data_IF_870842520021
#
_entry.id   IF_870842520021
#
_cell.length_a   1.000
_cell.length_b   1.000
_cell.length_c   1.000
_cell.angle_alpha   90.00
_cell.angle_beta   90.00
_cell.angle_gamma   90.00
#
_symmetry.space_group_name_H-M   'P 1'
#
loop_
_entity.id
_entity.type
_entity.pdbx_description
1 polymer ?
#
# COMPACT_ATOMS: atom_id res chain seq x y z
N UNK A 1 -7.14 25.97 -44.74
CA UNK A 1 -6.16 26.21 -43.04
C UNK A 1 -7.24 26.65 -42.04
N UNK A 2 -8.71 27.06 -42.12
CA UNK A 2 -9.47 27.26 -41.22
C UNK A 2 -9.93 25.72 -40.48
N UNK A 3 -9.97 24.71 -41.30
CA UNK A 3 -10.92 23.57 -41.00
C UNK A 3 -9.77 22.59 -39.98
N UNK A 4 -8.11 22.51 -40.37
CA UNK A 4 -6.96 22.28 -39.82
C UNK A 4 -6.98 22.57 -38.25
N UNK A 5 -7.18 23.75 -37.94
CA UNK A 5 -7.09 24.48 -36.48
C UNK A 5 -8.24 23.97 -35.30
N UNK A 6 -9.59 23.83 -36.34
CA UNK A 6 -10.74 23.57 -35.25
C UNK A 6 -10.40 21.56 -34.75
N UNK A 7 -9.56 21.05 -35.81
CA UNK A 7 -9.35 19.71 -35.36
C UNK A 7 -8.25 19.58 -34.37
N UNK A 8 -7.34 20.11 -34.19
CA UNK A 8 -5.63 20.54 -33.39
C UNK A 8 -6.37 21.01 -31.78
N UNK A 9 -7.31 21.87 -32.01
CA UNK A 9 -8.07 22.25 -30.88
C UNK A 9 -9.02 21.63 -29.65
N UNK A 10 -9.45 20.43 -30.47
CA UNK A 10 -10.28 19.01 -30.17
C UNK A 10 -9.74 18.04 -29.79
N UNK A 11 -8.66 17.88 -30.44
CA UNK A 11 -7.89 16.70 -29.90
C UNK A 11 -6.55 17.11 -28.30
N UNK A 12 -6.96 18.45 -28.12
CA UNK A 12 -5.61 18.99 -27.17
C UNK A 12 -6.78 19.20 -25.73
N UNK A 13 -7.89 18.85 -26.00
CA UNK A 13 -8.97 18.77 -24.83
C UNK A 13 -9.46 17.63 -24.05
N UNK A 14 -8.69 16.55 -24.58
CA UNK A 14 -9.54 15.09 -23.61
C UNK A 14 -8.28 14.39 -23.08
N UNK A 15 -7.26 15.38 -22.51
CA UNK A 15 -6.62 14.59 -21.28
C UNK A 15 -7.14 14.65 -20.31
N UNK A 16 -8.16 13.81 -19.92
CA UNK A 16 -8.76 13.29 -18.49
C UNK A 16 -6.75 12.86 -18.15
N UNK A 17 -6.31 13.18 -17.26
CA UNK A 17 -6.21 12.73 -15.96
C UNK A 17 -7.37 12.25 -15.53
N UNK A 18 -7.65 11.12 -14.95
CA UNK A 18 -8.17 10.69 -14.34
C UNK A 18 -7.50 10.52 -12.47
N UNK A 19 -7.98 11.58 -12.11
CA UNK A 19 -7.80 11.88 -11.01
C UNK A 19 -8.61 10.98 -10.07
N UNK A 20 -8.67 10.36 -9.22
CA UNK A 20 -9.55 9.94 -7.69
C UNK A 20 -9.77 10.32 -6.63
N UNK A 21 -10.07 11.47 -6.26
CA UNK A 21 -10.29 12.44 -5.40
C UNK A 21 -10.86 11.61 -4.54
N UNK A 22 -10.55 10.75 -3.63
CA UNK A 22 -11.30 10.36 -2.60
C UNK A 22 -10.86 10.72 -0.88
N UNK A 23 -11.69 10.81 -0.09
CA UNK A 23 -11.92 11.23 1.00
C UNK A 23 -12.44 10.48 2.05
N UNK A 24 -11.24 9.94 3.19
CA UNK A 24 -11.69 9.05 4.07
C UNK A 24 -12.16 9.88 5.11
N UNK A 25 -13.22 9.51 5.59
CA UNK A 25 -13.68 10.13 6.47
C UNK A 25 -13.75 9.36 7.97
N UNK A 26 -13.66 7.91 7.96
CA UNK A 26 -13.95 6.97 9.34
C UNK A 26 -12.94 5.84 8.21
N UNK A 27 -11.48 5.40 9.00
CA UNK A 27 -10.67 6.34 9.76
C UNK A 27 -11.11 7.48 9.36
N UNK A 28 -10.22 8.80 10.05
CA UNK A 28 -9.75 10.30 9.02
C UNK A 28 -8.71 9.62 7.78
N UNK A 29 -8.80 9.98 7.24
CA UNK A 29 -7.74 9.89 6.19
C UNK A 29 -7.04 11.39 6.21
N UNK A 30 -5.78 11.30 5.92
CA UNK A 30 -4.84 12.22 6.18
C UNK A 30 -4.38 13.65 4.92
N UNK A 31 -4.56 12.40 3.71
CA UNK A 31 -4.29 13.35 2.78
C UNK A 31 -3.38 13.95 2.12
N UNK A 32 -1.42 13.22 2.92
CA UNK A 32 -0.54 14.03 3.32
C UNK A 32 -0.43 15.69 4.00
N UNK A 33 -1.57 15.86 5.18
CA UNK A 33 -1.86 16.75 6.18
C UNK A 33 -1.55 16.14 7.36
N UNK A 34 -0.84 17.30 8.05
CA UNK A 34 -0.09 17.06 9.44
C UNK A 34 -0.90 17.85 10.74
N UNK A 35 -0.72 18.73 10.85
CA UNK A 35 -0.91 19.77 11.63
C UNK A 35 -0.44 21.00 11.04
N UNK A 36 -1.16 21.23 9.98
CA UNK A 36 -0.85 22.57 9.12
C UNK A 36 -2.25 23.53 9.67
N UNK A 37 -1.64 24.92 10.22
CA UNK A 37 -2.61 26.11 10.56
C UNK A 37 -3.87 26.64 9.60
N UNK A 38 -3.54 26.58 8.03
CA UNK A 38 -4.19 26.63 7.14
C UNK A 38 -4.79 25.54 6.90
N UNK A 39 -6.25 25.75 5.99
CA UNK A 39 -7.28 24.37 5.21
C UNK A 39 -6.34 23.97 4.32
N UNK A 40 -5.10 24.45 3.69
CA UNK A 40 -4.40 23.38 2.85
C UNK A 40 -3.27 22.57 3.45
N UNK A 41 -2.93 21.25 3.15
CA UNK A 41 -1.59 20.40 2.89
C UNK A 41 -0.32 21.26 2.36
N UNK A 42 0.31 21.16 3.24
CA UNK A 42 1.44 22.33 3.01
C UNK A 42 2.70 21.76 2.14
N UNK A 43 2.57 20.43 1.98
CA UNK A 43 3.12 19.32 1.27
C UNK A 43 2.79 18.50 0.52
N UNK A 44 2.10 18.42 -1.18
CA UNK A 44 1.31 17.14 -1.82
C UNK A 44 2.11 15.99 -1.86
N UNK A 45 3.70 16.43 -1.15
CA UNK A 45 4.57 14.68 -2.28
C UNK A 45 5.26 14.51 -0.18
N UNK A 46 4.25 14.94 0.34
CA UNK A 46 5.08 14.03 1.86
C UNK A 46 4.95 12.84 2.51
N UNK A 47 3.91 11.87 1.84
CA UNK A 47 3.76 10.71 2.40
C UNK A 47 3.32 9.80 1.22
N UNK A 48 2.68 10.35 0.39
CA UNK A 48 2.04 9.12 -0.66
C UNK A 48 1.68 10.31 -1.82
N UNK A 49 1.19 9.66 -2.65
CA UNK A 49 0.42 10.47 -3.99
C UNK A 49 -0.94 10.52 -3.88
N UNK A 50 -1.92 11.12 -3.30
CA UNK A 50 -3.01 11.22 -2.89
C UNK A 50 -4.02 11.75 -3.98
N UNK A 51 -3.46 12.38 -5.30
CA UNK A 51 -4.38 12.95 -5.93
C UNK A 51 -5.29 14.10 -5.66
N UNK A 52 -6.09 13.85 -4.27
CA UNK A 52 -7.04 14.75 -4.03
C UNK A 52 -6.40 16.39 -3.97
N UNK A 53 -7.76 17.06 -4.21
CA UNK A 53 -7.93 18.06 -3.39
C UNK A 53 -6.92 18.69 -2.57
N UNK A 54 -5.95 20.06 -2.60
CA UNK A 54 -5.12 20.11 -1.46
C UNK A 54 -6.04 20.67 0.14
N UNK A 55 -7.36 20.79 0.01
CA UNK A 55 -7.81 20.87 1.21
C UNK A 55 -8.54 19.61 1.90
N UNK A 56 -8.59 18.74 0.88
CA UNK A 56 -8.89 17.43 1.46
C UNK A 56 -8.28 17.03 2.93
N UNK A 57 -8.72 16.24 3.29
CA UNK A 57 -8.35 15.04 4.68
C UNK A 57 -8.23 15.74 5.96
N UNK A 58 -7.25 15.08 6.68
CA UNK A 58 -7.55 15.59 8.31
C UNK A 58 -6.10 15.85 8.59
N UNK A 59 -5.84 16.83 9.72
CA UNK A 59 -4.70 16.99 10.32
C UNK A 59 -4.38 15.95 11.41
N UNK A 60 -3.60 15.21 12.32
CA UNK A 60 -3.15 14.32 13.08
C UNK A 60 -3.43 15.18 14.75
N UNK A 61 -4.61 14.96 15.56
CA UNK A 61 -4.93 15.62 16.68
C UNK A 61 -4.04 15.87 17.36
N UNK A 62 -3.91 16.89 18.35
CA UNK A 62 -2.90 16.73 19.22
C UNK A 62 -3.53 15.85 20.71
N UNK A 63 -2.92 15.32 21.18
CA UNK A 63 -3.44 14.27 22.19
C UNK A 63 -3.80 15.30 23.37
N UNK A 64 -3.65 16.19 23.46
CA UNK A 64 -4.27 17.30 24.67
C UNK A 64 -4.49 18.92 23.95
N UNK A 65 -4.93 19.68 24.87
CA UNK A 65 -5.71 21.11 24.37
C UNK A 65 -4.66 21.94 24.08
N UNK A 66 -3.11 21.38 24.25
CA UNK A 66 -2.18 22.16 23.87
C UNK A 66 -1.29 21.43 22.70
N UNK A 67 -0.89 22.05 21.82
CA UNK A 67 -0.33 22.34 20.15
C UNK A 67 0.82 21.04 20.47
N UNK A 68 0.86 19.73 19.92
CA UNK A 68 1.52 18.47 19.93
C UNK A 68 3.33 19.55 19.44
N UNK A 69 4.56 19.32 20.27
CA UNK A 69 5.53 19.78 19.98
C UNK A 69 6.59 18.36 19.20
N UNK A 70 6.07 17.22 19.35
CA UNK A 70 7.04 16.09 19.01
C UNK A 70 5.87 14.84 18.86
N UNK A 71 6.23 13.99 18.59
CA UNK A 71 4.82 13.12 17.76
C UNK A 71 4.36 11.94 18.99
N UNK A 72 4.83 11.90 19.87
CA UNK A 72 4.65 11.46 21.05
C UNK A 72 3.36 11.95 21.91
N UNK A 73 3.04 13.44 21.47
CA UNK A 73 2.53 14.21 21.81
C UNK A 73 0.83 14.24 20.87
N UNK A 74 1.01 13.82 19.61
CA UNK A 74 -0.11 13.54 19.10
C UNK A 74 -0.99 12.30 19.15
N UNK A 75 -2.33 12.43 18.71
CA UNK A 75 -3.46 11.86 19.02
C UNK A 75 -2.95 10.48 18.12
N UNK A 76 -2.95 8.96 18.54
CA UNK A 76 -3.48 7.99 17.47
C UNK A 76 -4.20 7.56 17.82
N UNK A 77 -5.12 7.03 16.42
CA UNK A 77 -6.23 6.23 16.52
C UNK A 77 -6.38 4.97 17.26
N UNK A 78 -6.61 4.85 18.25
CA UNK A 78 -6.70 3.52 19.12
C UNK A 78 -8.13 2.67 18.33
N UNK A 79 -7.89 1.24 18.03
CA UNK A 79 -9.02 0.37 17.59
C UNK A 79 -8.72 -0.91 18.44
N UNK A 80 -10.06 -1.42 18.72
CA UNK A 80 -9.81 -2.99 19.82
C UNK A 80 -9.73 -3.53 18.56
N UNK A 81 -8.24 -4.59 18.30
CA UNK A 81 -8.39 -5.73 17.61
C UNK A 81 -9.71 -6.67 17.87
N UNK A 82 -9.90 -7.81 16.91
CA UNK A 82 -10.88 -9.16 17.40
C UNK A 82 -10.24 -9.92 18.58
N UNK A 83 -11.05 -10.24 19.33
CA UNK A 83 -10.52 -11.63 19.98
C UNK A 83 -9.50 -12.59 19.48
N UNK A 84 -8.81 -13.52 20.53
CA UNK A 84 -8.32 -14.79 19.70
C UNK A 84 -9.08 -15.79 19.27
N UNK A 85 -9.23 -16.35 17.56
CA UNK A 85 -9.90 -17.28 16.98
C UNK A 85 -9.37 -18.17 17.59
N UNK A 86 -10.62 -19.34 17.27
CA UNK A 86 -10.37 -20.60 18.62
C UNK A 86 -10.29 -21.28 19.60
N UNK A 87 -10.25 -19.81 20.35
CA UNK A 87 -10.54 -20.39 22.17
C UNK A 87 -12.34 -20.11 22.37
N UNK A 88 -13.35 -20.37 21.97
CA UNK A 88 -14.41 -19.75 22.03
C UNK A 88 -14.80 -18.73 22.55
N UNK A 89 -14.37 -17.58 23.23
CA UNK A 89 -14.79 -16.30 22.68
C UNK A 89 -13.95 -15.23 22.20
N UNK A 90 -14.94 -15.57 20.60
CA UNK A 90 -14.44 -15.03 19.47
C UNK A 90 -15.28 -13.30 19.53
N UNK A 91 -15.07 -12.85 20.41
CA UNK A 91 -15.18 -11.46 20.13
C UNK A 91 -15.15 -10.63 18.73
N UNK A 92 -15.76 -10.11 17.85
CA UNK A 92 -15.37 -9.32 16.49
C UNK A 92 -15.03 -7.81 17.37
N UNK A 93 -14.23 -7.44 16.42
CA UNK A 93 -13.87 -5.74 16.62
C UNK A 93 -14.60 -5.68 15.25
N UNK A 94 -15.43 -4.29 14.70
CA UNK A 94 -16.05 -3.84 13.40
C UNK A 94 -15.32 -2.40 13.86
N UNK A 95 -14.46 -1.82 12.19
CA UNK A 95 -14.38 -1.13 11.92
C UNK A 95 -14.91 -0.25 10.44
N UNK A 96 -15.89 0.08 11.10
CA UNK A 96 -16.80 1.02 9.54
C UNK A 96 -16.17 2.26 9.07
N UNK A 97 -15.12 1.84 7.87
CA UNK A 97 -14.98 2.39 7.05
C UNK A 97 -15.69 3.47 5.93
N UNK A 98 -15.53 4.67 6.15
CA UNK A 98 -16.25 6.08 5.35
C UNK A 98 -15.62 6.70 4.51
N UNK A 99 -16.25 6.70 3.58
CA UNK A 99 -15.26 7.46 2.43
C UNK A 99 -16.43 8.33 1.67
N UNK A 100 -15.90 9.57 0.79
CA UNK A 100 -16.35 9.59 -0.64
C UNK A 100 -15.20 9.95 -1.58
N UNK A 101 -16.18 9.81 -3.22
CA UNK A 101 -15.35 9.74 -4.33
C UNK A 101 -16.06 10.63 -5.21
N UNK A 102 -14.99 11.92 -5.59
CA UNK A 102 -15.39 12.82 -5.57
C UNK A 102 -16.06 12.76 -7.72
N UNK A 103 -15.64 11.66 -8.25
CA UNK A 103 -15.57 11.11 -9.52
C UNK A 103 -16.70 10.12 -9.82
N UNK A 104 -17.34 9.90 -8.59
CA UNK A 104 -18.21 8.99 -8.65
C UNK A 104 -17.64 6.86 -8.47
N UNK A 105 -18.82 6.37 -8.31
CA UNK A 105 -18.46 4.93 -8.88
C UNK A 105 -19.40 4.14 -9.04
N UNK A 106 -19.44 2.89 -9.57
CA UNK A 106 -20.81 1.85 -9.71
C UNK A 106 -22.08 2.15 -10.85
N UNK A 107 -22.60 1.66 -10.54
CA UNK A 107 -24.41 1.39 -11.70
C UNK A 107 -23.65 0.98 -12.71
N UNK A 108 -23.22 -0.58 -12.41
CA UNK A 108 -22.66 -1.52 -13.22
C UNK A 108 -23.80 -2.41 -13.98
N UNK A 109 -25.10 -1.79 -14.29
CA UNK A 109 -25.82 -1.76 -15.13
C UNK A 109 -26.07 -1.29 -16.29
N UNK A 110 -25.86 -1.84 -17.84
CA UNK A 110 -25.34 -1.25 -19.05
C UNK A 110 -26.15 -0.27 -19.28
N UNK A 111 -27.42 -0.27 -18.49
CA UNK A 111 -28.46 1.02 -19.25
C UNK A 111 -28.87 2.08 -17.77
N UNK A 112 -27.99 2.00 -16.89
CA UNK A 112 -27.67 2.99 -16.16
C UNK A 112 -26.77 4.13 -16.76
N UNK A 113 -27.62 5.49 -17.21
CA UNK A 113 -26.85 6.76 -17.33
C UNK A 113 -25.93 7.13 -16.38
N UNK A 114 -26.00 6.60 -15.58
CA UNK A 114 -24.44 7.14 -14.59
C UNK A 114 -23.55 6.26 -14.27
N UNK A 115 -23.70 5.17 -15.34
CA UNK A 115 -22.48 3.77 -15.38
C UNK A 115 -21.35 4.77 -15.32
N UNK A 116 -20.09 4.09 -14.04
CA UNK A 116 -19.07 4.42 -13.98
C UNK A 116 -18.30 3.03 -13.61
N UNK A 117 -17.19 2.28 -14.34
CA UNK A 117 -16.42 1.58 -14.10
C UNK A 117 -15.63 1.99 -13.14
N UNK A 118 -15.48 1.77 -12.05
CA UNK A 118 -14.59 1.93 -11.12
C UNK A 118 -14.10 0.49 -9.92
N UNK A 119 -12.82 0.93 -9.39
CA UNK A 119 -12.35 -0.30 -8.58
C UNK A 119 -11.92 -0.15 -7.44
N UNK A 120 -12.12 -0.15 -6.60
CA UNK A 120 -11.49 0.50 -4.83
C UNK A 120 -11.16 -0.57 -4.34
N UNK A 121 -9.73 -0.66 -3.93
CA UNK A 121 -8.88 -1.65 -2.73
C UNK A 121 -8.57 -1.35 -1.20
N UNK A 122 -9.34 -1.80 -0.52
CA UNK A 122 -8.80 -1.35 0.61
C UNK A 122 -7.87 -2.40 1.84
N UNK A 123 -6.93 -1.70 2.00
CA UNK A 123 -5.53 -2.54 2.14
C UNK A 123 -4.52 -1.50 3.21
N UNK A 124 -4.16 -2.39 4.38
CA UNK A 124 -3.76 -2.51 5.06
C UNK A 124 -2.19 -2.93 5.33
N UNK A 125 -1.10 -2.09 6.46
CA UNK A 125 -0.37 -2.61 6.88
C UNK A 125 0.47 -2.64 8.23
N UNK A 126 1.21 -3.22 8.63
CA UNK A 126 1.29 -2.82 10.16
C UNK A 126 2.24 -3.52 10.61
N UNK A 127 2.76 -3.19 11.64
CA UNK A 127 4.24 -3.60 12.63
C UNK A 127 4.23 -3.59 14.02
N UNK A 128 4.98 -4.05 14.83
CA UNK A 128 4.22 -4.09 16.60
C UNK A 128 4.79 -3.12 17.10
N UNK A 129 3.84 -2.27 17.94
CA UNK A 129 3.63 -0.97 18.58
C UNK A 129 4.35 -1.31 19.76
N UNK A 130 5.16 -0.61 20.02
CA UNK A 130 6.45 -0.70 21.10
C UNK A 130 6.77 0.85 21.52
N UNK A 131 6.65 1.07 22.85
CA UNK A 131 6.88 1.59 23.48
C UNK A 131 8.30 3.14 23.00
N UNK A 132 9.30 2.58 22.38
CA UNK A 132 10.02 3.32 21.91
C UNK A 132 10.63 2.47 20.16
N UNK A 133 9.60 3.66 19.55
CA UNK A 133 10.12 3.19 18.04
C UNK A 133 11.31 4.14 17.20
N UNK A 134 11.85 3.07 16.80
CA UNK A 134 12.89 3.55 15.81
C UNK A 134 12.75 3.98 15.16
N UNK A 135 13.94 4.64 14.51
CA UNK A 135 13.92 6.08 13.21
C UNK A 135 13.68 5.18 12.23
N UNK A 136 12.88 4.09 11.72
CA UNK A 136 12.29 3.37 10.96
C UNK A 136 10.89 2.94 10.93
N UNK A 137 10.36 2.98 11.96
CA UNK A 137 8.97 2.78 12.15
C UNK A 137 7.98 3.42 11.60
N UNK A 138 6.90 3.11 11.52
CA UNK A 138 5.54 3.36 11.05
C UNK A 138 5.29 5.33 11.71
N UNK A 139 5.36 6.34 11.50
CA UNK A 139 4.95 7.33 12.17
C UNK A 139 4.12 8.28 11.04
N UNK A 140 3.66 8.96 11.90
CA UNK A 140 3.26 10.65 11.36
C UNK A 140 4.09 11.46 11.10
N UNK A 141 5.62 11.38 11.73
CA UNK A 141 6.22 12.32 12.45
C UNK A 141 5.68 14.04 12.86
N UNK A 142 6.52 14.83 12.89
CA UNK A 142 5.91 16.13 13.21
C UNK A 142 6.14 17.15 12.58
N UNK A 143 7.00 16.96 11.63
CA UNK A 143 7.51 18.03 10.21
C UNK A 143 6.54 17.80 8.74
N UNK A 144 6.64 18.24 8.18
CA UNK A 144 5.47 18.38 6.82
C UNK A 144 6.60 18.10 5.62
N UNK A 145 7.66 18.07 5.62
CA UNK A 145 8.69 17.66 5.03
C UNK A 145 8.51 16.50 4.44
N UNK A 146 8.53 15.88 3.25
CA UNK A 146 9.00 14.38 2.39
C UNK A 146 10.32 14.51 3.11
N UNK A 147 10.73 12.36 3.22
CA UNK A 147 11.64 11.82 3.48
C UNK A 147 12.67 12.22 2.64
N UNK A 148 13.90 12.39 3.40
CA UNK A 148 15.08 12.82 2.20
C UNK A 148 15.02 11.34 0.84
N UNK A 149 16.08 10.95 -0.58
CA UNK A 149 16.27 10.04 -0.98
C UNK A 149 16.94 11.10 -2.11
N UNK A 150 18.28 10.01 -1.95
CA UNK A 150 19.41 10.25 -3.05
C UNK A 150 19.61 9.01 -3.62
N UNK A 151 19.59 8.96 -5.63
CA UNK A 151 19.60 7.59 -5.98
C UNK A 151 21.47 7.16 -6.00
N UNK A 152 22.04 7.37 -4.96
CA UNK A 152 23.46 7.56 -5.19
C UNK A 152 23.67 5.93 -5.38
N UNK A 153 24.48 5.18 -5.76
CA UNK A 153 24.77 3.46 -6.32
C UNK A 153 25.44 3.04 -4.93
N UNK A 154 25.29 1.84 -4.28
CA UNK A 154 25.29 1.30 -3.33
C UNK A 154 26.17 0.02 -4.11
N UNK A 155 27.33 -0.58 -3.31
CA UNK A 155 27.72 -1.94 -3.74
C UNK A 155 27.79 -2.95 -2.62
N UNK A 156 28.07 -2.66 -1.58
CA UNK A 156 28.08 -3.16 -0.22
C UNK A 156 26.83 -2.78 0.91
N UNK A 157 26.51 -3.70 1.50
CA UNK A 157 25.43 -3.42 2.79
C UNK A 157 25.46 -2.22 3.74
N UNK A 158 26.77 -2.45 3.60
CA UNK A 158 26.61 -0.63 4.36
C UNK A 158 27.45 0.50 3.71
N UNK A 159 27.27 0.69 3.04
CA UNK A 159 26.77 2.03 2.26
C UNK A 159 25.32 2.12 1.89
N UNK A 160 25.04 0.91 1.53
CA UNK A 160 23.19 0.93 1.61
C UNK A 160 22.60 1.20 3.02
N UNK A 161 23.23 0.70 4.15
CA UNK A 161 22.81 1.22 5.52
C UNK A 161 22.88 2.61 6.13
N UNK A 162 24.63 3.22 5.90
CA UNK A 162 24.85 4.44 5.54
C UNK A 162 23.74 5.41 4.85
N UNK A 163 22.99 5.13 3.87
CA UNK A 163 22.38 5.88 3.00
C UNK A 163 21.07 5.96 3.50
N UNK A 164 20.19 4.66 3.96
CA UNK A 164 19.07 4.42 4.36
C UNK A 164 19.03 5.40 5.66
N UNK A 165 20.42 5.22 6.45
CA UNK A 165 20.49 5.87 7.88
C UNK A 165 20.58 7.84 7.56
N UNK A 166 21.37 8.22 6.55
CA UNK A 166 21.51 9.47 6.04
C UNK A 166 20.26 10.17 5.56
N UNK A 167 19.06 9.23 4.96
CA UNK A 167 17.82 9.66 3.75
C UNK A 167 16.78 9.74 5.24
N UNK A 168 16.52 8.69 5.71
CA UNK A 168 15.38 8.56 7.46
C UNK A 168 15.73 9.66 7.73
N UNK A 169 15.04 10.58 7.95
CA UNK A 169 14.97 11.79 9.28
C UNK A 169 13.53 10.97 10.29
N UNK A 170 13.75 11.25 11.61
CA UNK A 170 13.09 10.78 13.00
C UNK A 170 11.42 11.40 12.64
N UNK A 171 12.12 12.62 12.90
CA UNK A 171 10.63 14.06 12.59
C UNK A 171 9.96 13.77 11.41
N UNK A 172 9.95 13.34 10.38
CA UNK A 172 9.10 13.17 8.95
C UNK A 172 8.78 11.66 9.26
N UNK A 173 7.22 11.28 8.31
CA UNK A 173 6.36 10.58 8.51
C UNK A 173 7.13 9.28 7.41
N UNK A 174 6.64 8.01 8.30
CA UNK A 174 6.92 6.98 7.32
C UNK A 174 5.83 6.44 7.37
N UNK A 175 5.27 5.69 5.85
CA UNK A 175 4.31 4.92 6.14
C UNK A 175 5.14 3.49 5.23
N UNK A 176 5.57 3.56 4.11
CA UNK A 176 6.29 2.33 3.59
C UNK A 176 7.98 2.77 3.93
N UNK A 177 8.49 1.67 3.93
CA UNK A 177 10.20 1.68 4.39
C UNK A 177 11.00 2.16 3.12
N UNK A 178 12.10 2.57 3.71
CA UNK A 178 12.77 3.12 2.34
C UNK A 178 13.09 2.16 1.56
N UNK A 179 13.32 0.95 1.99
CA UNK A 179 14.08 -0.17 1.17
C UNK A 179 12.95 -0.10 0.27
N UNK A 180 11.62 -0.36 0.27
CA UNK A 180 10.15 -0.45 -0.79
C UNK A 180 10.64 0.67 -1.53
N UNK A 181 10.92 2.01 -1.59
CA UNK A 181 11.43 3.10 -2.32
C UNK A 181 12.76 2.88 -3.17
N UNK A 182 13.65 2.57 -2.61
CA UNK A 182 15.01 2.35 -2.77
C UNK A 182 14.99 1.26 -4.00
N UNK A 183 14.18 -0.13 -3.59
CA UNK A 183 13.83 -0.98 -4.55
C UNK A 183 12.92 -0.73 -5.80
N UNK A 184 12.16 0.13 -5.60
CA UNK A 184 11.11 0.68 -7.00
C UNK A 184 11.58 1.77 -7.61
N UNK A 185 12.80 2.02 -7.29
CA UNK A 185 13.61 2.90 -8.11
C UNK A 185 14.64 2.39 -8.76
N UNK A 186 15.29 1.15 -8.77
CA UNK A 186 16.06 -0.01 -8.94
C UNK A 186 15.19 -0.63 -10.34
N UNK A 187 14.48 -1.00 -9.79
CA UNK A 187 13.58 -2.66 -9.98
C UNK A 187 12.86 -1.51 -11.93
N UNK A 188 13.11 -2.57 -13.06
CA UNK A 188 12.82 -1.84 -13.97
C UNK A 188 11.14 -2.92 -14.04
N UNK A 189 10.66 -1.28 -14.70
CA UNK A 189 8.81 -1.28 -14.48
C UNK A 189 8.65 -2.66 -15.20
N UNK A 190 7.31 -3.06 -15.30
CA UNK A 190 6.70 -4.37 -15.76
C UNK A 190 6.22 -3.31 -17.48
N UNK A 191 6.94 -3.81 -18.68
CA UNK A 191 7.07 -3.27 -19.64
C UNK A 191 5.40 -3.64 -20.89
N UNK A 192 5.19 -4.61 -19.98
CA UNK A 192 3.44 -4.65 -20.58
C UNK A 192 2.45 -4.07 -20.02
N UNK A 193 2.73 -2.96 -18.62
CA UNK A 193 1.50 -2.47 -18.08
C UNK A 193 1.45 -1.12 -19.34
N UNK A 194 -0.45 -0.72 -19.42
CA UNK A 194 -0.89 0.03 -20.20
C UNK A 194 -0.16 1.53 -19.73
N UNK A 195 0.84 2.12 -21.10
CA UNK A 195 1.02 3.33 -20.79
C UNK A 195 -0.20 4.54 -21.21
N UNK A 196 -0.88 4.34 -22.48
CA UNK A 196 -1.67 5.14 -23.10
C UNK A 196 -0.93 5.73 -24.23
N UNK A 197 -1.35 7.03 -24.29
CA UNK A 197 -0.52 8.24 -24.82
C UNK A 197 0.68 8.43 -23.86
N UNK A 198 0.92 8.16 -22.74
CA UNK A 198 1.54 9.03 -21.49
C UNK A 198 2.70 8.27 -22.29
N UNK A 199 3.69 9.66 -22.45
CA UNK A 199 5.34 9.33 -22.43
C UNK A 199 6.25 9.19 -21.21
N UNK A 200 6.63 8.26 -20.64
CA UNK A 200 7.21 8.11 -20.03
C UNK A 200 8.45 8.40 -19.36
N UNK A 201 9.30 9.38 -18.53
CA UNK A 201 10.69 9.57 -18.64
C UNK A 201 11.94 8.95 -17.95
N UNK A 202 11.26 7.61 -17.79
CA UNK A 202 12.01 6.45 -17.17
C UNK A 202 11.53 4.90 -17.39
N UNK A 203 12.31 4.10 -16.97
CA UNK A 203 12.41 2.68 -16.90
C UNK A 203 12.29 1.75 -15.71
N UNK A 204 12.23 2.66 -14.64
CA UNK A 204 11.99 2.42 -13.55
C UNK A 204 10.55 2.17 -12.90
N UNK A 205 10.55 0.87 -12.23
CA UNK A 205 8.68 0.86 -11.47
C UNK A 205 8.23 2.10 -10.71
N UNK A 206 8.86 3.08 -10.68
CA UNK A 206 8.14 4.65 -10.59
C UNK A 206 7.39 4.85 -11.97
N UNK A 207 7.87 4.83 -12.75
CA UNK A 207 7.42 5.39 -13.84
C UNK A 207 6.17 4.74 -14.52
N UNK A 208 5.24 5.06 -14.36
CA UNK A 208 3.60 4.73 -14.50
C UNK A 208 3.12 5.26 -15.07
N UNK A 209 1.39 5.05 -15.77
CA UNK A 209 0.97 5.93 -16.77
C UNK A 209 0.59 6.76 -15.85
N UNK A 210 0.10 6.94 -14.24
CA UNK A 210 -0.06 8.06 -13.76
C UNK A 210 1.02 8.58 -13.17
N UNK A 211 2.30 8.35 -13.36
CA UNK A 211 3.61 9.12 -12.46
C UNK A 211 4.43 9.06 -13.75
N UNK A 212 4.34 9.36 -15.04
CA UNK A 212 5.17 9.44 -16.10
C UNK A 212 6.68 10.19 -15.82
N UNK A 213 6.80 11.48 -14.62
CA UNK A 213 7.82 11.62 -14.62
C UNK A 213 8.50 10.82 -13.22
N UNK A 214 8.31 10.17 -12.60
CA UNK A 214 8.50 9.61 -11.84
C UNK A 214 8.96 10.21 -10.50
N UNK A 215 7.82 10.98 -9.76
CA UNK A 215 7.96 11.83 -8.78
C UNK A 215 7.57 11.07 -7.83
N UNK A 216 8.29 11.46 -7.04
CA UNK A 216 8.35 11.12 -5.32
C UNK A 216 7.10 11.42 -4.72
N UNK A 217 6.44 10.57 -3.97
CA UNK A 217 5.86 11.03 -2.88
C UNK A 217 6.01 9.80 -1.37
N UNK A 218 6.72 10.47 -0.62
CA UNK A 218 7.35 9.55 0.60
C UNK A 218 8.51 8.77 -0.09
N UNK A 219 7.76 7.54 0.76
CA UNK A 219 8.27 6.21 0.12
C UNK A 219 7.50 5.49 -0.80
N UNK A 220 6.42 5.36 -1.25
CA UNK A 220 5.47 4.92 -1.97
C UNK A 220 6.51 4.69 -3.50
N UNK A 221 5.58 3.39 -4.10
CA UNK A 221 6.16 2.93 -4.98
C UNK A 221 4.67 2.50 -6.45
N UNK A 222 4.91 3.57 -7.23
CA UNK A 222 3.76 3.95 -8.40
C UNK A 222 3.28 2.96 -8.48
N UNK A 223 4.44 1.79 -9.15
CA UNK A 223 3.53 0.45 -9.94
C UNK A 223 2.57 0.01 -9.25
N UNK A 224 3.45 -0.48 -8.07
CA UNK A 224 2.58 -0.92 -6.66
C UNK A 224 1.30 -0.12 -6.27
N UNK A 225 0.75 0.66 -6.18
CA UNK A 225 0.03 1.80 -6.20
C UNK A 225 -1.09 1.63 -7.40
N UNK A 226 -0.36 1.85 -8.22
CA UNK A 226 -1.40 2.09 -9.95
C UNK A 226 -2.10 0.39 -10.07
N UNK A 227 -1.25 -0.35 -10.02
CA UNK A 227 -1.82 -1.65 -10.78
C UNK A 227 -2.10 -2.91 -9.51
N UNK A 228 -3.29 -3.33 -9.24
CA UNK A 228 -3.81 -4.57 -8.44
C UNK A 228 -4.15 -5.60 -9.38
N UNK A 229 -4.46 -6.67 -8.77
CA UNK A 229 -3.49 -7.04 -7.95
C UNK A 229 -1.96 -6.96 -8.28
N UNK A 230 -0.77 -6.85 -7.38
CA UNK A 230 0.26 -5.98 -7.79
C UNK A 230 1.15 -7.66 -7.84
N UNK A 231 1.68 -7.54 -8.72
CA UNK A 231 2.80 -9.11 -9.39
C UNK A 231 3.92 -9.77 -8.56
N UNK A 232 4.41 -8.51 -8.01
CA UNK A 232 5.64 -8.84 -6.90
C UNK A 232 5.02 -8.66 -5.49
N UNK A 233 5.99 -9.15 -4.20
CA UNK A 233 5.25 -9.32 -3.00
C UNK A 233 5.66 -7.75 -2.44
N UNK A 234 4.66 -7.69 -1.50
CA UNK A 234 4.34 -5.94 -1.06
C UNK A 234 4.23 -6.12 0.86
N UNK A 235 4.00 -4.90 1.27
CA UNK A 235 4.02 -5.45 2.42
C UNK A 235 2.57 -5.20 2.96
N UNK A 236 1.86 -4.48 2.30
CA UNK A 236 0.51 -4.19 1.86
C UNK A 236 -0.49 -5.46 2.16
N UNK A 237 -1.71 -5.56 2.87
CA UNK A 237 -2.21 -6.92 3.08
C UNK A 237 -4.37 -6.37 2.76
N UNK A 238 -4.41 -7.20 2.05
CA UNK A 238 -5.57 -6.86 1.00
C UNK A 238 -7.03 -7.04 1.97
N UNK A 239 -7.90 -6.01 2.30
CA UNK A 239 -8.52 -6.31 3.06
C UNK A 239 -9.98 -6.71 2.45
N UNK A 240 -10.58 -5.64 1.53
CA UNK A 240 -11.75 -5.55 0.32
C UNK A 240 -11.20 -5.02 -0.85
N UNK A 241 -11.78 -5.62 -2.05
CA UNK A 241 -11.90 -5.33 -3.10
C UNK A 241 -13.28 -4.77 -3.71
N UNK A 242 -13.44 -3.74 -4.34
CA UNK A 242 -14.46 -3.51 -4.45
C UNK A 242 -14.74 -3.56 -6.27
N UNK A 243 -15.14 -4.38 -6.82
CA UNK A 243 -15.09 -4.53 -8.75
C UNK A 243 -16.45 -3.55 -9.40
N UNK A 244 -16.35 -3.21 -10.57
CA UNK A 244 -16.74 -2.91 -11.68
C UNK A 244 -17.76 -4.00 -12.20
N UNK A 245 -17.51 -5.32 -12.00
CA UNK A 245 -17.59 -6.23 -12.56
C UNK A 245 -17.89 -7.35 -12.03
N UNK A 246 -18.30 -8.21 -10.89
CA UNK A 246 -18.75 -9.18 -10.42
C UNK A 246 -17.92 -10.58 -10.56
N UNK A 247 -17.92 -10.66 -11.99
CA UNK A 247 -17.17 -12.02 -12.63
C UNK A 247 -15.53 -11.40 -12.26
N UNK A 248 -14.90 -10.99 -12.25
CA UNK A 248 -13.38 -9.98 -11.80
C UNK A 248 -12.84 -10.58 -10.32
N UNK A 249 -14.35 -11.31 -9.78
CA UNK A 249 -13.69 -11.27 -7.92
C UNK A 249 -13.17 -13.01 -8.31
N UNK A 250 -13.29 -13.90 -8.58
CA UNK A 250 -12.20 -14.85 -8.66
C UNK A 250 -10.78 -14.60 -8.74
N UNK A 251 -10.68 -13.78 -9.57
CA UNK A 251 -9.53 -13.30 -10.40
C UNK A 251 -8.93 -12.30 -9.31
N UNK A 252 -9.12 -11.25 -8.61
CA UNK A 252 -8.78 -10.57 -7.33
C UNK A 252 -8.45 -11.30 -6.38
N UNK A 253 -9.29 -12.35 -6.22
CA UNK A 253 -9.49 -13.15 -4.96
C UNK A 253 -8.04 -14.36 -5.04
N UNK A 254 -8.14 -14.79 -5.86
CA UNK A 254 -6.82 -15.96 -6.51
C UNK A 254 -5.73 -15.20 -6.27
N UNK A 255 -5.67 -14.14 -6.86
CA UNK A 255 -4.50 -13.36 -7.42
C UNK A 255 -4.13 -12.25 -6.49
N UNK A 256 -4.75 -12.05 -5.67
CA UNK A 256 -3.87 -11.62 -3.90
C UNK A 256 -2.65 -12.10 -2.91
N UNK A 257 -1.76 -11.20 -3.00
CA UNK A 257 -0.75 -11.71 -2.18
C UNK A 257 -0.79 -12.31 -1.17
N UNK A 258 -2.55 -11.88 -0.95
CA UNK A 258 -2.99 -12.79 0.67
C UNK A 258 -3.02 -14.39 0.40
N UNK A 259 -3.00 -14.85 -0.52
CA UNK A 259 -2.68 -16.01 -0.56
C UNK A 259 -2.59 -16.99 -1.60
N UNK A 260 -1.76 -16.14 -2.89
CA UNK A 260 -0.70 -16.02 -3.76
C UNK A 260 0.66 -15.84 -4.20
N UNK A 261 1.55 -16.46 -3.38
CA UNK A 261 2.83 -16.48 -2.99
C UNK A 261 3.62 -15.72 -4.23
N UNK A 262 4.22 -14.63 -4.26
CA UNK A 262 5.02 -13.41 -5.31
C UNK A 262 6.42 -13.28 -5.42
N UNK A 263 6.78 -13.44 -6.38
CA UNK A 263 8.04 -13.77 -7.05
C UNK A 263 9.26 -12.72 -6.80
N UNK A 264 10.68 -12.44 -6.36
CA UNK A 264 11.39 -12.19 -6.42
C UNK A 264 12.62 -11.83 -6.55
N UNK A 265 13.23 -11.52 -7.54
CA UNK A 265 14.88 -11.73 -7.64
C UNK A 265 15.93 -11.10 -6.54
N UNK A 266 16.53 -12.00 -6.21
CA UNK A 266 17.60 -11.78 -4.92
C UNK A 266 18.97 -11.83 -5.56
N UNK A 267 19.59 -10.66 -5.61
CA UNK A 267 20.85 -10.72 -6.17
C UNK A 267 21.88 -10.73 -4.51
N UNK A 268 23.16 -11.49 -4.93
CA UNK A 268 23.88 -11.45 -3.80
C UNK A 268 24.74 -10.40 -4.13
N UNK A 269 25.69 -9.71 -2.97
CA UNK A 269 26.43 -8.54 -2.81
C UNK A 269 27.95 -9.70 -3.10
N UNK A 270 28.76 -8.79 -3.81
CA UNK A 270 30.20 -9.86 -4.03
C UNK A 270 30.84 -10.26 -2.45
N UNK A 271 31.17 -10.12 -1.73
CA UNK A 271 31.49 -10.75 -0.31
C UNK A 271 30.21 -11.04 0.29
N UNK A 272 29.33 -11.93 -0.27
CA UNK A 272 27.95 -12.60 -0.05
C UNK A 272 26.72 -11.97 0.72
N UNK A 273 25.95 -12.77 1.42
CA UNK A 273 24.91 -11.87 1.67
C UNK A 273 23.31 -11.58 0.44
N UNK A 274 22.32 -11.29 0.55
CA UNK A 274 21.42 -11.21 -0.56
C UNK A 274 21.46 -9.41 -0.19
N UNK A 275 21.39 -8.52 -1.32
CA UNK A 275 20.87 -7.17 -1.84
C UNK A 275 18.85 -7.00 -1.25
N UNK A 276 18.65 -5.78 -0.81
CA UNK A 276 17.32 -5.67 -1.09
C UNK A 276 16.61 -5.11 -2.26
N UNK A 277 17.88 -5.01 -3.21
CA UNK A 277 16.99 -5.07 -4.31
C UNK A 277 17.62 -5.18 -5.72
N UNK A 278 16.72 -5.46 -6.39
CA UNK A 278 17.37 -6.03 -8.16
C UNK A 278 16.58 -4.74 -9.03
N UNK A 279 17.18 -4.92 -9.72
CA UNK A 279 16.40 -4.49 -11.48
C UNK A 279 15.48 -5.07 -12.09
N UNK A 280 15.81 -6.82 -12.08
CA UNK A 280 15.00 -7.94 -12.27
C UNK A 280 13.73 -7.50 -11.65
N UNK A 281 12.63 -7.93 -13.07
CA UNK A 281 11.65 -7.90 -11.90
C UNK A 281 10.74 -9.44 -12.88
N UNK A 282 11.08 -10.54 -13.30
CA UNK A 282 11.19 -11.66 -13.84
C UNK A 282 11.86 -12.79 -13.49
N UNK A 283 11.72 -13.69 -13.76
CA UNK A 283 12.18 -14.79 -13.26
C UNK A 283 13.68 -15.43 -14.09
N UNK A 284 12.99 -15.28 -15.51
CA UNK A 284 14.41 -15.47 -16.67
C UNK A 284 15.34 -14.43 -16.17
N UNK A 285 15.01 -13.29 -16.12
CA UNK A 285 16.06 -12.77 -16.31
C UNK A 285 16.81 -12.59 -14.98
N UNK A 286 16.48 -13.02 -14.03
CA UNK A 286 16.86 -12.46 -12.56
C UNK A 286 17.64 -13.65 -12.63
N UNK A 287 17.67 -15.13 -13.09
CA UNK A 287 18.51 -16.08 -13.24
C UNK A 287 19.97 -16.02 -14.05
N UNK A 288 19.30 -15.80 -15.65
CA UNK A 288 20.45 -15.24 -16.27
C UNK A 288 21.03 -13.86 -15.78
N UNK A 289 20.81 -13.26 -15.13
CA UNK A 289 21.46 -11.83 -14.39
C UNK A 289 22.62 -12.62 -12.98
N UNK A 290 22.30 -14.23 -12.79
CA UNK A 290 23.23 -14.66 -11.77
C UNK A 290 22.45 -14.25 -10.29
N UNK A 291 21.60 -13.89 -10.28
CA UNK A 291 20.67 -13.68 -9.09
C UNK A 291 19.48 -14.96 -8.94
N UNK A 292 18.99 -15.20 -7.16
CA UNK A 292 18.12 -15.89 -7.38
C UNK A 292 16.71 -15.51 -7.04
N UNK A 293 15.99 -16.49 -7.95
CA UNK A 293 14.25 -16.32 -7.54
C UNK A 293 13.43 -16.66 -6.76
N UNK A 294 13.21 -16.23 -5.59
CA UNK A 294 12.29 -16.24 -4.04
C UNK A 294 10.63 -16.33 -4.61
N UNK A 295 9.95 -17.06 -4.09
CA UNK A 295 8.81 -17.00 -3.74
C UNK A 295 7.99 -16.78 -2.39
N UNK A 296 7.76 -15.50 -2.19
CA UNK A 296 7.42 -14.85 -0.58
C UNK A 296 6.17 -15.08 -0.71
N UNK A 297 5.61 -15.16 0.98
CA UNK A 297 4.30 -15.28 0.97
C UNK A 297 3.96 -13.99 2.19
N UNK A 298 2.85 -13.51 1.69
CA UNK A 298 2.27 -12.76 3.16
C UNK A 298 1.68 -13.60 4.03
N UNK A 299 1.94 -13.03 5.26
CA UNK A 299 1.08 -13.63 6.58
C UNK A 299 0.95 -12.31 7.37
N UNK A 300 0.09 -12.74 8.50
CA UNK A 300 -0.53 -12.15 9.56
C UNK A 300 0.67 -12.03 10.54
N UNK A 301 1.12 -12.69 11.13
CA UNK A 301 1.74 -13.06 12.07
C UNK A 301 2.77 -14.56 12.13
N UNK A 302 3.82 -14.35 12.89
CA UNK A 302 4.42 -15.64 12.89
C UNK A 302 3.67 -16.31 14.00
N UNK A 303 2.96 -18.00 14.15
CA UNK A 303 2.37 -18.26 14.99
C UNK A 303 2.79 -18.52 16.78
N UNK A 304 2.26 -18.46 17.57
CA UNK A 304 2.95 -18.91 19.01
C UNK A 304 3.48 -19.99 18.98
N UNK A 305 2.71 -21.10 18.34
CA UNK A 305 3.55 -22.78 18.65
C UNK A 305 5.12 -22.21 17.50
N UNK A 306 5.89 -23.47 18.51
CA UNK A 306 7.15 -23.78 16.96
C UNK A 306 6.73 -24.69 16.51
N UNK A 307 6.96 -24.33 14.96
CA UNK A 307 6.67 -24.66 14.18
C UNK A 307 8.20 -25.39 13.02
N UNK A 308 9.03 -26.30 13.44
CA UNK A 308 9.67 -26.79 12.59
C UNK A 308 9.71 -27.45 11.51
N UNK A 309 8.84 -27.56 11.19
CA UNK A 309 8.68 -28.32 9.49
C UNK A 309 7.68 -27.92 8.84
N UNK A 310 7.47 -27.76 7.63
CA UNK A 310 6.31 -28.52 6.98
C UNK A 310 5.00 -29.18 7.09
N UNK A 311 5.25 -30.41 7.66
CA UNK A 311 4.18 -31.36 7.88
C UNK A 311 3.76 -30.90 9.40
N UNK A 312 4.61 -30.35 10.47
CA UNK A 312 4.21 -29.70 11.61
C UNK A 312 3.03 -28.66 11.47
N UNK A 313 3.65 -27.85 10.87
CA UNK A 313 2.89 -26.34 10.49
C UNK A 313 1.28 -26.53 9.48
N UNK A 314 1.43 -27.73 8.30
CA UNK A 314 0.12 -28.19 7.70
C UNK A 314 -0.37 -28.79 9.00
N UNK A 315 -0.32 -29.58 9.83
CA UNK A 315 -1.10 -29.87 10.89
C UNK A 315 -1.44 -29.57 11.65
N UNK A 316 -0.81 -28.77 11.77
CA UNK A 316 -1.52 -27.81 13.27
C UNK A 316 -2.46 -26.76 12.62
N UNK A 317 -2.60 -26.35 11.05
CA UNK A 317 -3.33 -25.66 10.62
C UNK A 317 -4.80 -25.79 10.63
N UNK A 318 -5.91 -24.80 11.35
CA UNK A 318 -6.95 -24.99 11.18
C UNK A 318 -7.89 -24.37 10.57
N UNK A 319 -9.57 -24.13 10.43
CA UNK A 319 -10.11 -23.32 9.66
C UNK A 319 -10.30 -21.94 9.87
N UNK A 320 -10.41 -22.05 11.74
CA UNK A 320 -10.29 -20.37 12.41
C UNK A 320 -8.91 -20.10 12.47
N UNK A 321 -7.61 -20.75 12.43
CA UNK A 321 -6.60 -19.71 12.71
C UNK A 321 -5.38 -20.99 10.99
N UNK A 322 -5.63 -20.56 9.91
CA UNK A 322 -4.73 -21.00 8.61
C UNK A 322 -3.62 -20.78 8.93
N UNK A 323 -2.74 -21.90 8.57
CA UNK A 323 -1.09 -22.31 9.11
C UNK A 323 -0.49 -22.37 7.36
N UNK A 324 0.23 -21.88 6.82
CA UNK A 324 1.13 -21.82 5.50
C UNK A 324 2.05 -21.72 5.93
N UNK A 325 3.61 -22.62 5.03
CA UNK A 325 4.41 -23.00 5.07
C UNK A 325 5.04 -22.18 3.99
N UNK A 326 6.07 -21.41 4.36
CA UNK A 326 6.32 -20.28 3.32
C UNK A 326 8.05 -19.13 3.60
N UNK A 327 8.46 -18.44 2.46
CA UNK A 327 9.11 -17.62 3.14
C UNK A 327 8.53 -16.53 3.44
N UNK A 328 7.98 -15.87 4.54
CA UNK A 328 7.72 -14.28 5.33
C UNK A 328 8.47 -13.16 4.21
N UNK A 329 7.40 -12.42 3.78
CA UNK A 329 7.73 -11.27 2.98
C UNK A 329 7.89 -10.32 4.36
N UNK A 330 8.59 -9.60 4.27
CA UNK A 330 9.29 -8.04 4.61
C UNK A 330 9.67 -7.17 4.29
N UNK A 331 9.76 -5.95 3.47
CA UNK A 331 10.74 -5.13 2.64
C UNK A 331 12.00 -4.94 3.48
N UNK A 332 11.58 -4.96 4.58
CA UNK A 332 13.30 -4.25 5.71
C UNK A 332 13.85 -5.69 5.73
N UNK A 333 13.08 -6.80 5.77
CA UNK A 333 13.84 -8.21 6.66
C UNK A 333 14.92 -8.90 5.25
N UNK A 334 14.37 -8.51 3.89
CA UNK A 334 15.07 -9.04 2.68
C UNK A 334 16.83 -9.01 2.48
N UNK A 335 17.48 -8.52 3.57
CA UNK A 335 18.61 -8.10 3.29
C UNK A 335 19.17 -9.06 4.97
N UNK A 336 18.48 -8.76 5.97
CA UNK A 336 19.11 -8.52 7.17
C UNK A 336 18.34 -10.00 7.59
N UNK A 337 17.69 -10.85 7.44
CA UNK A 337 17.50 -12.04 7.60
C UNK A 337 17.49 -13.63 7.37
N UNK A 338 17.54 -14.91 7.45
CA UNK A 338 17.87 -15.36 6.51
C UNK A 338 16.31 -15.87 5.63
N UNK A 339 16.24 -15.58 4.43
CA UNK A 339 15.37 -16.29 3.62
C UNK A 339 15.10 -17.69 3.26
N UNK A 340 14.09 -17.87 4.40
CA UNK A 340 13.76 -19.75 5.19
C UNK A 340 12.63 -19.56 5.14
N UNK A 341 12.09 -20.97 4.26
CA UNK A 341 10.56 -21.50 4.85
C UNK A 341 10.03 -21.40 6.53
N UNK A 342 8.81 -20.75 6.75
CA UNK A 342 8.33 -20.88 8.21
C UNK A 342 7.00 -21.17 8.23
N UNK A 343 6.67 -21.77 9.90
CA UNK A 343 5.53 -21.49 9.61
C UNK A 343 4.89 -20.12 9.56
N UNK A 344 3.37 -19.62 8.78
CA UNK A 344 3.07 -18.39 9.48
C UNK A 344 1.58 -18.09 9.00
N UNK A 345 1.04 -17.49 10.19
CA UNK A 345 -0.56 -17.37 10.17
C UNK A 345 -1.03 -16.45 8.78
N UNK A 346 -1.33 -17.69 7.64
CA UNK A 346 -2.27 -17.08 6.69
C UNK A 346 -3.13 -15.82 6.70
N UNK A 347 -3.04 -15.19 5.82
CA UNK A 347 -4.50 -14.05 5.79
C UNK A 347 -5.29 -14.90 4.88
N UNK A 348 -6.87 -13.89 4.96
CA UNK A 348 -7.89 -14.37 4.37
C UNK A 348 -7.72 -13.94 2.74
N UNK A 349 -8.07 -14.59 1.89
CA UNK A 349 -8.23 -14.09 0.43
C UNK A 349 -9.34 -12.57 1.10
N UNK A 350 -9.40 -11.76 -0.04
CA UNK A 350 -10.20 -10.30 0.53
C UNK A 350 -11.35 -10.56 0.40
N UNK A 351 -12.06 -9.46 0.50
CA UNK A 351 -13.77 -9.61 0.72
C UNK A 351 -13.85 -8.95 -0.99
N UNK A 352 -14.71 -9.54 -1.69
CA UNK A 352 -14.79 -8.59 -3.31
C UNK A 352 -16.66 -8.76 -3.28
N UNK A 353 -16.59 -7.62 -3.55
CA UNK A 353 -18.39 -6.90 -3.66
C UNK A 353 -18.45 -5.97 -4.81
N UNK A 354 -19.24 -5.75 -5.41
CA UNK A 354 -19.65 -4.83 -6.13
C UNK A 354 -19.29 -3.66 -5.78
N UNK A 355 -19.00 -2.86 -6.54
CA UNK A 355 -18.44 -1.36 -6.28
C UNK A 355 -19.86 -0.73 -5.74
N UNK A 356 -19.97 -0.01 -4.97
CA UNK A 356 -20.83 0.73 -4.49
C UNK A 356 -20.82 1.90 -5.15
N UNK A 357 -22.98 2.08 -5.31
CA UNK A 357 -23.05 3.59 -5.87
C UNK A 357 -22.24 4.67 -5.13
N UNK A 358 -21.61 5.34 -5.88
CA UNK A 358 -21.63 7.02 -5.72
C UNK A 358 -22.09 8.14 -6.85
N UNK A 359 -22.53 9.22 -6.50
CA UNK A 359 -22.53 10.28 -7.73
C UNK A 359 -21.28 11.05 -8.28
N UNK A 360 -21.28 10.83 -9.73
CA UNK A 360 -20.09 12.11 -9.89
C UNK A 360 -20.36 13.42 -9.48
N UNK A 361 -19.50 14.20 -9.21
CA UNK A 361 -19.39 15.42 -8.14
C UNK A 361 -19.92 15.50 -7.34
N UNK A 362 -20.44 16.81 -6.52
CA UNK A 362 -20.67 17.20 -5.53
C UNK A 362 -19.98 16.06 -4.19
N UNK A 363 -18.85 15.92 -4.12
CA UNK A 363 -18.26 15.17 -3.26
C UNK A 363 -18.64 13.84 -2.79
N UNK A 364 -19.08 13.37 -4.29
CA UNK A 364 -19.09 11.86 -3.99
C UNK A 364 -20.35 10.47 -2.73
N UNK A 365 -21.15 10.99 -2.94
CA UNK A 365 -22.32 10.85 -1.59
C UNK A 365 -22.83 9.65 -2.41
N UNK A 366 -22.84 8.82 -1.77
CA UNK A 366 -23.39 7.23 -2.56
C UNK A 366 -25.07 7.80 -2.28
N UNK A 367 -26.39 6.66 -2.64
CA UNK A 367 -27.64 6.87 -2.48
C UNK A 367 -28.23 7.14 -0.87
N UNK A 368 -29.01 7.85 -1.30
CA UNK A 368 -29.63 8.92 -0.26
C UNK A 368 -29.12 9.73 0.33
N UNK A 369 -27.57 10.27 -0.25
CA UNK A 369 -26.70 11.31 0.33
C UNK A 369 -25.97 10.95 1.51
N UNK A 370 -25.84 9.76 1.61
CA UNK A 370 -24.66 8.95 2.85
C UNK A 370 -23.16 8.79 2.31
N UNK A 371 -22.44 8.79 2.93
CA UNK A 371 -21.23 8.61 2.82
C UNK A 371 -20.95 7.04 2.16
N UNK A 372 -20.30 6.30 1.03
CA UNK A 372 -20.10 5.35 0.78
C UNK A 372 -19.65 4.46 2.27
N UNK A 373 -19.83 3.27 2.36
CA UNK A 373 -19.42 2.39 3.45
C UNK A 373 -19.13 0.68 3.27
N UNK A 374 -18.01 0.58 4.40
CA UNK A 374 -18.22 -0.99 4.73
C UNK A 374 -17.47 -1.51 6.05
N UNK A 375 -17.68 -2.50 6.91
CA UNK A 375 -17.60 -2.62 7.63
C UNK A 375 -16.42 -3.91 7.70
N UNK A 376 -15.02 -3.41 8.37
CA UNK A 376 -14.01 -4.31 8.24
C UNK A 376 -14.44 -5.11 9.91
N UNK A 377 -14.40 -6.34 9.51
CA UNK A 377 -13.91 -7.45 10.83
C UNK A 377 -12.19 -6.84 11.41
N UNK A 378 -12.03 -6.60 12.19
CA UNK A 378 -10.53 -5.87 12.62
C UNK A 378 -9.85 -7.68 12.99
N UNK A 379 -8.48 -8.03 12.56
CA UNK A 379 -8.07 -9.15 12.88
C UNK A 379 -7.43 -9.22 14.12
N UNK A 380 -7.33 -10.23 14.32
CA UNK A 380 -6.63 -10.51 15.91
C UNK A 380 -5.04 -10.53 15.76
N UNK A 381 -4.25 -9.62 16.55
CA UNK A 381 -2.98 -9.46 16.89
C UNK A 381 -2.18 -10.59 18.07
N UNK A 382 -1.44 -11.11 18.04
CA UNK A 382 -1.40 -11.53 19.68
C UNK A 382 -0.02 -10.67 20.29
N UNK A 383 0.12 -9.10 19.51
CA UNK A 383 0.28 -8.10 20.29
C UNK A 383 -0.15 -6.59 19.66
N UNK A 384 -0.13 -5.52 20.51
CA UNK A 384 -0.91 -4.63 20.00
C UNK A 384 -0.02 -3.48 18.87
N UNK A 385 -0.27 -3.60 17.32
CA UNK A 385 0.08 -3.14 16.54
C UNK A 385 -0.12 -1.94 16.19
N UNK A 386 1.01 -1.16 15.32
CA UNK A 386 1.10 0.17 14.67
C UNK A 386 0.57 0.01 13.38
N UNK A 387 -0.73 0.36 12.77
CA UNK A 387 -0.87 -0.13 11.01
C UNK A 387 -1.56 1.81 10.75
N UNK A 388 -1.16 1.43 9.21
CA UNK A 388 -1.78 2.02 8.58
C UNK A 388 -2.72 1.54 7.22
N UNK A 389 -3.42 2.17 6.82
CA UNK A 389 -4.77 2.15 6.06
C UNK A 389 -4.56 2.75 4.63
N UNK A 390 -5.33 2.48 3.33
CA UNK A 390 -5.18 2.96 2.33
C UNK A 390 -6.53 2.16 1.77
N UNK A 391 -7.08 2.87 0.84
CA UNK A 391 -7.86 2.86 -0.31
C UNK A 391 -7.44 3.36 -1.24
#
# INVERSE_FOLDING_TARGET
MKSILIFLCVIATVVNFINADVYLHSPRGSNNRLNEKSANRKNANRVFDSQNNNRGGYNVGDRTDQAANKESEQYNMEFFQSGPKGEGNEGKSFLTIEWTNQHGCGGSEDKDPHKLNCNLVLQYMCEPDVANPGKFNIRNGKLTNTQDYNNQKHNTKSQKDNRKNANVNQDRAIQEPWEWYDKCDKRQRNKGLFTADQKLRGESSKNTRQNPGGTRYGYECPEERDYYPYWHPTDWKDIAVFVHDKKLCDYYQMESFNVKPKGECMEKYSGGGYKHASKYNRNSTCVEGGGEWFEFSNYLEEPTGQYNSKKACEGASTKDIPLVWGIPYRTQDLDTKPLQEKCLVGLDKPQCELAPWSRDNHLGNGRDGVPLNYTWVLPHFQKDQRCIFRI
#
